data_IF_501879109046
#
_entry.id   IF_501879109046
#
_cell.length_a   1.000
_cell.length_b   1.000
_cell.length_c   1.000
_cell.angle_alpha   90.00
_cell.angle_beta   90.00
_cell.angle_gamma   90.00
#
_symmetry.space_group_name_H-M   'P 1'
#
loop_
_entity.id
_entity.type
_entity.pdbx_description
1 polymer ?
#
# COMPACT_ATOMS: atom_id res chain seq x y z
N UNK A 1 -13.81 18.92 19.19
CA UNK A 1 -14.09 17.53 19.11
C UNK A 1 -14.05 17.52 17.24
N UNK A 2 -13.30 16.31 16.88
CA UNK A 2 -12.79 15.77 15.77
C UNK A 2 -13.86 15.19 15.14
N UNK A 3 -14.37 15.45 13.42
CA UNK A 3 -16.10 14.84 13.15
C UNK A 3 -15.35 13.80 12.00
N UNK A 4 -15.24 12.45 12.56
CA UNK A 4 -15.26 11.30 11.41
C UNK A 4 -16.11 10.81 10.54
N UNK A 5 -15.75 10.50 9.16
CA UNK A 5 -16.45 9.87 8.80
C UNK A 5 -15.50 8.22 8.25
N UNK A 6 -16.65 7.39 7.72
CA UNK A 6 -15.46 6.02 7.72
C UNK A 6 -16.82 5.63 6.32
N UNK A 7 -15.79 4.99 4.83
CA UNK A 7 -16.34 4.40 4.10
C UNK A 7 -15.38 3.13 4.07
N UNK A 8 -16.42 1.97 4.56
CA UNK A 8 -15.92 0.52 4.67
C UNK A 8 -16.87 -0.13 4.38
N UNK A 9 -16.97 -1.39 3.07
CA UNK A 9 -17.96 -2.13 2.89
C UNK A 9 -18.03 -3.24 3.88
N UNK A 10 -17.72 -3.29 4.64
CA UNK A 10 -17.27 -4.89 5.40
C UNK A 10 -17.96 -4.09 6.70
N UNK A 11 -19.26 -4.65 7.13
CA UNK A 11 -19.80 -3.94 8.17
C UNK A 11 -19.20 -3.93 9.70
N UNK A 12 -18.54 -5.11 10.09
CA UNK A 12 -17.77 -5.37 11.35
C UNK A 12 -16.79 -4.89 11.28
N UNK A 13 -16.21 -4.29 10.20
CA UNK A 13 -14.92 -3.27 10.46
C UNK A 13 -15.62 -2.10 10.66
N UNK A 14 -16.48 -1.66 9.59
CA UNK A 14 -16.91 0.13 9.61
C UNK A 14 -17.38 0.26 11.50
N UNK A 15 -18.67 -0.49 11.88
CA UNK A 15 -18.96 -0.49 12.92
C UNK A 15 -18.38 -0.66 14.23
N UNK A 16 -16.81 -1.51 14.11
CA UNK A 16 -16.19 -1.74 15.25
C UNK A 16 -15.06 -0.31 15.43
N UNK A 17 -14.74 0.25 14.17
CA UNK A 17 -13.83 1.35 14.23
C UNK A 17 -14.59 2.40 14.66
N UNK A 18 -15.73 2.55 14.12
CA UNK A 18 -16.98 3.61 14.90
C UNK A 18 -17.05 3.74 15.66
N UNK A 19 -17.54 2.27 16.79
CA UNK A 19 -17.56 2.10 18.39
C UNK A 19 -16.29 2.67 19.32
N UNK A 20 -14.95 2.22 18.47
CA UNK A 20 -14.11 2.46 19.02
C UNK A 20 -13.73 3.95 19.10
N UNK A 21 -13.53 4.38 18.14
CA UNK A 21 -13.66 6.47 17.61
C UNK A 21 -14.71 6.82 18.71
N UNK A 22 -16.16 6.46 18.69
CA UNK A 22 -16.88 7.18 19.64
C UNK A 22 -16.79 7.17 21.05
N UNK A 23 -15.77 5.95 21.80
CA UNK A 23 -15.48 5.77 22.86
C UNK A 23 -14.49 6.53 23.32
N UNK A 24 -13.85 7.37 22.16
CA UNK A 24 -12.77 8.83 22.90
C UNK A 24 -13.56 9.99 23.06
N UNK A 25 -12.52 10.45 24.20
CA UNK A 25 -13.51 12.13 24.34
C UNK A 25 -13.21 13.04 23.61
N UNK A 26 -12.65 13.01 21.85
CA UNK A 26 -12.54 14.25 21.28
C UNK A 26 -12.75 13.84 19.88
N UNK A 27 -13.15 12.78 19.45
CA UNK A 27 -13.70 12.23 18.51
C UNK A 27 -15.07 11.98 18.32
N UNK A 28 -15.93 11.86 17.56
CA UNK A 28 -17.18 11.53 17.08
C UNK A 28 -17.45 10.75 15.56
N UNK A 29 -17.69 9.32 15.25
CA UNK A 29 -18.31 9.53 13.89
C UNK A 29 -19.27 9.66 13.40
N UNK A 30 -19.60 10.61 12.80
CA UNK A 30 -20.78 11.19 12.22
C UNK A 30 -21.17 10.49 10.64
N UNK A 31 -20.46 9.92 10.20
CA UNK A 31 -20.58 8.98 9.04
C UNK A 31 -20.11 7.99 8.99
N UNK A 32 -20.89 7.21 8.45
CA UNK A 32 -20.07 5.61 8.22
C UNK A 32 -21.55 5.10 6.60
N UNK A 33 -20.52 4.79 5.97
CA UNK A 33 -20.58 4.13 4.41
C UNK A 33 -20.41 3.16 4.23
N UNK A 34 -21.42 2.55 3.33
CA UNK A 34 -20.51 1.03 2.84
C UNK A 34 -19.38 1.34 1.25
N UNK A 35 -19.83 2.39 0.93
CA UNK A 35 -19.48 2.88 -0.68
C UNK A 35 -19.50 4.49 -0.70
N UNK A 36 -18.63 4.71 -1.71
CA UNK A 36 -18.71 6.08 -2.46
C UNK A 36 -19.57 6.46 -3.00
N UNK A 37 -20.06 6.18 -3.75
CA UNK A 37 -21.54 6.37 -3.89
C UNK A 37 -22.61 6.95 -3.00
N UNK A 38 -22.96 5.75 -2.06
CA UNK A 38 -23.91 6.56 -0.80
C UNK A 38 -23.09 7.08 0.11
N UNK A 39 -22.22 7.43 0.50
CA UNK A 39 -21.65 8.20 1.33
C UNK A 39 -22.11 9.77 0.37
N UNK A 40 -21.41 10.11 -0.56
CA UNK A 40 -22.16 11.07 -1.56
C UNK A 40 -23.52 11.39 -2.28
N UNK A 41 -24.05 10.29 -2.04
CA UNK A 41 -25.74 10.56 -1.99
C UNK A 41 -26.35 11.00 -0.62
N UNK A 42 -26.12 9.99 0.26
CA UNK A 42 -26.90 9.92 1.57
C UNK A 42 -26.10 11.28 2.50
N UNK A 43 -25.03 11.69 2.36
CA UNK A 43 -24.44 12.85 3.12
C UNK A 43 -24.43 14.46 2.64
N UNK A 44 -25.24 15.32 3.43
CA UNK A 44 -25.55 16.55 3.45
C UNK A 44 -23.97 16.92 2.88
N UNK A 45 -24.28 17.78 1.93
CA UNK A 45 -23.04 18.61 1.43
C UNK A 45 -22.36 19.79 2.62
N UNK A 46 -23.65 20.16 3.02
CA UNK A 46 -23.53 21.10 5.07
C UNK A 46 -22.47 20.65 5.53
N UNK A 47 -22.37 18.60 5.47
CA UNK A 47 -21.94 18.38 7.19
C UNK A 47 -19.97 18.64 7.27
N UNK A 48 -20.17 18.80 8.39
CA UNK A 48 -18.65 19.38 8.70
C UNK A 48 -17.97 17.41 8.82
N UNK A 49 -16.77 17.01 8.38
CA UNK A 49 -16.23 15.91 8.64
C UNK A 49 -14.79 16.51 7.89
N UNK A 50 -14.36 16.55 9.16
CA UNK A 50 -13.02 17.05 9.71
C UNK A 50 -11.96 15.73 9.02
N UNK A 51 -11.81 14.48 8.88
CA UNK A 51 -11.01 13.48 8.66
C UNK A 51 -12.67 12.16 8.56
N UNK A 52 -11.75 11.75 7.13
CA UNK A 52 -12.26 10.73 6.42
C UNK A 52 -11.20 9.05 6.19
N UNK A 53 -12.19 8.03 7.04
CA UNK A 53 -11.36 6.49 6.89
C UNK A 53 -12.05 6.20 5.53
N UNK A 54 -11.03 6.01 4.53
CA UNK A 54 -11.70 5.39 2.86
C UNK A 54 -11.23 4.34 2.95
N UNK A 55 -11.56 3.06 2.65
CA UNK A 55 -10.65 1.46 1.80
C UNK A 55 -10.81 1.94 0.78
N UNK A 56 -9.77 1.33 -0.17
CA UNK A 56 -9.57 1.47 -1.29
C UNK A 56 -10.40 0.38 -2.05
N UNK A 57 -10.67 -0.92 -1.29
CA UNK A 57 -11.57 -2.40 -1.79
C UNK A 57 -13.27 -2.07 -2.43
N UNK A 58 -13.67 -0.77 -2.30
CA UNK A 58 -14.77 -0.83 -2.23
C UNK A 58 -15.39 -1.51 -3.50
N UNK A 59 -17.03 -1.98 -3.18
CA UNK A 59 -17.69 -1.98 -4.68
C UNK A 59 -18.37 -0.81 -5.41
N UNK A 60 -18.37 -1.09 -6.53
CA UNK A 60 -18.26 0.21 -7.66
C UNK A 60 -16.93 1.39 -7.30
N UNK A 61 -17.27 2.27 -7.25
CA UNK A 61 -16.52 3.39 -7.67
C UNK A 61 -15.39 2.54 -6.03
N UNK A 62 -13.89 2.93 -6.86
CA UNK A 62 -13.06 2.09 -5.96
C UNK A 62 -12.34 3.53 -4.79
N UNK A 63 -12.07 3.15 -3.17
CA UNK A 63 -11.58 4.53 -2.61
C UNK A 63 -10.74 5.16 -3.63
N UNK A 64 -9.56 5.21 -3.95
CA UNK A 64 -8.83 5.94 -4.96
C UNK A 64 -9.87 6.86 -6.19
N UNK A 65 -10.06 6.05 -6.68
CA UNK A 65 -10.92 6.96 -7.53
C UNK A 65 -12.22 7.93 -6.83
N UNK A 66 -12.87 7.26 -5.78
CA UNK A 66 -13.73 8.12 -4.54
C UNK A 66 -12.91 9.49 -4.28
N UNK A 67 -11.45 9.70 -4.03
CA UNK A 67 -10.79 10.66 -3.52
C UNK A 67 -11.27 12.01 -4.25
N UNK A 68 -11.08 12.20 -5.70
CA UNK A 68 -11.41 13.30 -5.90
C UNK A 68 -12.89 13.58 -6.03
N UNK A 69 -13.81 13.16 -6.23
CA UNK A 69 -15.42 13.78 -5.90
C UNK A 69 -15.67 14.03 -4.58
N UNK A 70 -14.86 13.15 -3.83
CA UNK A 70 -15.28 13.58 -2.04
C UNK A 70 -14.39 15.26 -1.92
N UNK A 71 -13.40 15.41 -2.27
CA UNK A 71 -12.97 16.47 -2.03
C UNK A 71 -13.49 17.34 -3.09
N UNK A 72 -13.97 17.56 -4.01
CA UNK A 72 -14.87 18.62 -4.83
C UNK A 72 -16.05 18.66 -3.58
N UNK A 73 -16.76 17.77 -3.42
CA UNK A 73 -17.86 18.14 -2.48
C UNK A 73 -17.59 19.05 -0.97
N UNK A 74 -16.49 18.23 -0.27
CA UNK A 74 -15.63 18.04 0.63
C UNK A 74 -14.75 18.66 0.48
N UNK A 75 -13.91 19.97 0.23
CA UNK A 75 -12.77 20.54 -0.20
C UNK A 75 -11.75 20.78 1.37
N UNK A 76 -11.85 20.93 2.68
CA UNK A 76 -11.16 20.58 4.05
C UNK A 76 -11.17 19.30 4.78
N UNK A 77 -11.72 18.26 4.04
CA UNK A 77 -11.73 17.10 4.66
C UNK A 77 -10.37 16.55 4.21
N UNK A 78 -9.98 15.95 5.91
CA UNK A 78 -8.83 15.15 5.48
C UNK A 78 -8.81 13.58 5.16
N UNK A 79 -8.28 13.32 4.32
CA UNK A 79 -8.38 12.00 3.67
C UNK A 79 -7.38 10.99 4.40
N UNK A 80 -7.91 9.61 5.03
CA UNK A 80 -6.81 8.63 5.32
C UNK A 80 -7.28 7.26 4.75
N UNK A 81 -6.52 6.96 4.01
CA UNK A 81 -6.81 5.55 2.88
C UNK A 81 -6.24 4.72 4.50
N UNK A 82 -7.15 3.85 4.51
CA UNK A 82 -7.33 2.89 5.23
C UNK A 82 -7.49 1.16 4.66
N UNK A 83 -6.54 0.91 4.33
CA UNK A 83 -6.61 -0.85 3.18
C UNK A 83 -6.00 -1.72 3.72
N UNK A 84 -6.08 -3.16 3.41
CA UNK A 84 -5.45 -4.15 2.95
C UNK A 84 -3.79 -3.91 2.05
N UNK A 85 -3.95 -3.01 0.98
CA UNK A 85 -3.35 -3.08 -0.03
C UNK A 85 -1.73 -2.00 0.60
N UNK A 86 -0.81 -2.67 0.02
CA UNK A 86 0.38 -2.29 0.19
C UNK A 86 1.44 -1.87 -0.84
N UNK A 87 0.36 -1.90 -2.34
CA UNK A 87 1.16 -1.96 -3.82
C UNK A 87 1.67 -0.32 -3.87
N UNK A 88 2.61 -0.53 -4.39
CA UNK A 88 3.66 1.01 -4.11
C UNK A 88 2.49 2.13 -5.32
N UNK A 89 1.94 1.56 -6.08
CA UNK A 89 1.59 2.28 -7.28
C UNK A 89 -0.08 2.96 -6.81
N UNK A 90 -0.64 2.21 -6.02
CA UNK A 90 -1.98 2.62 -5.25
C UNK A 90 -1.75 3.48 -4.35
N UNK A 91 -0.62 3.53 -3.49
CA UNK A 91 -0.24 3.82 -2.79
C UNK A 91 0.50 5.52 -3.24
N UNK A 92 0.78 5.73 -4.27
CA UNK A 92 1.45 6.84 -4.82
C UNK A 92 0.17 7.48 -5.20
N UNK A 93 -0.98 6.67 -6.17
CA UNK A 93 -1.90 7.36 -6.97
C UNK A 93 -2.87 7.62 -5.77
N UNK A 94 -3.10 7.11 -4.51
CA UNK A 94 -3.95 7.78 -3.34
C UNK A 94 -3.17 9.27 -3.08
N UNK A 95 -1.65 9.59 -2.89
CA UNK A 95 -1.11 10.45 -2.03
C UNK A 95 -1.57 11.58 -3.72
N UNK A 96 -1.12 11.20 -4.41
CA UNK A 96 -1.47 12.44 -5.69
C UNK A 96 -2.87 12.43 -5.97
N UNK A 97 -3.92 11.36 -5.70
CA UNK A 97 -5.22 11.82 -5.82
C UNK A 97 -5.64 13.04 -4.63
N UNK A 98 -5.11 12.99 -3.35
CA UNK A 98 -5.04 14.38 -2.24
C UNK A 98 -5.53 13.35 -0.97
N UNK A 99 -4.95 12.12 -0.74
CA UNK A 99 -4.98 11.27 0.41
C UNK A 99 -3.86 11.90 1.70
N UNK A 100 -4.67 12.78 2.77
CA UNK A 100 -3.28 12.86 3.30
C UNK A 100 -2.75 12.29 4.54
N UNK A 101 -3.43 10.72 4.57
CA UNK A 101 -2.78 10.01 5.21
C UNK A 101 -2.74 8.33 4.69
N UNK A 102 -2.06 7.42 4.66
CA UNK A 102 -2.24 6.08 4.33
C UNK A 102 -1.71 4.82 5.42
N UNK A 103 -3.29 4.03 5.73
CA UNK A 103 -2.61 3.29 6.76
C UNK A 103 -3.05 1.76 6.27
N UNK A 104 -2.62 0.37 6.96
CA UNK A 104 -2.53 -0.97 6.85
C UNK A 104 -3.82 -1.50 7.21
N UNK A 105 -4.64 -1.72 7.47
CA UNK A 105 -6.01 -2.53 7.82
C UNK A 105 -5.68 -3.74 9.15
N UNK A 106 -4.39 -3.51 8.92
CA UNK A 106 -4.19 -4.75 10.05
C UNK A 106 -3.31 -3.77 11.17
N UNK A 107 -3.11 -2.15 11.06
CA UNK A 107 -3.00 -1.52 11.93
C UNK A 107 -4.21 -1.44 13.20
N UNK A 108 -3.64 -1.06 14.42
CA UNK A 108 -4.19 -1.33 15.99
C UNK A 108 -5.46 -0.08 15.82
N UNK A 109 -6.18 -0.32 16.46
CA UNK A 109 -7.14 0.94 17.08
C UNK A 109 -6.60 2.13 17.38
N UNK A 110 -6.05 1.54 18.73
CA UNK A 110 -5.31 2.84 19.06
C UNK A 110 -4.04 3.76 17.42
N UNK A 111 -3.67 3.05 17.39
CA UNK A 111 -2.67 4.17 15.51
C UNK A 111 -3.86 4.31 14.97
N UNK A 112 -4.92 3.58 14.55
CA UNK A 112 -6.20 4.93 13.98
C UNK A 112 -6.43 6.06 14.87
N UNK A 113 -6.87 6.19 16.02
CA UNK A 113 -6.96 6.89 16.88
C UNK A 113 -5.59 7.92 16.54
N UNK A 114 -4.41 7.98 16.66
CA UNK A 114 -3.53 8.35 16.93
C UNK A 114 -3.33 9.26 15.59
N UNK A 115 -3.58 8.70 14.45
CA UNK A 115 -3.35 9.26 13.35
C UNK A 115 -4.60 9.97 12.58
N UNK A 116 -5.91 10.21 12.98
CA UNK A 116 -7.00 10.77 12.74
C UNK A 116 -6.60 12.20 13.64
N UNK A 117 -6.07 12.39 15.21
CA UNK A 117 -5.81 13.40 15.76
C UNK A 117 -4.61 13.98 14.79
N UNK A 118 -3.54 13.24 14.75
CA UNK A 118 -2.08 13.81 13.95
C UNK A 118 -2.64 14.42 12.34
N UNK A 119 -3.41 13.56 11.67
CA UNK A 119 -3.65 14.52 10.67
C UNK A 119 -4.94 15.65 10.59
N UNK A 120 -5.74 15.50 11.98
CA UNK A 120 -6.19 16.43 12.40
C UNK A 120 -5.71 17.81 12.19
N UNK A 121 -4.32 17.47 13.17
CA UNK A 121 -3.47 18.35 13.57
C UNK A 121 -2.23 19.24 12.26
N UNK A 122 -2.88 18.76 10.96
CA UNK A 122 -1.72 19.06 9.92
C UNK A 122 -0.70 17.69 9.71
N UNK A 123 -0.43 16.44 10.21
CA UNK A 123 0.33 15.52 10.08
C UNK A 123 -0.23 15.18 8.83
N UNK A 124 0.71 13.96 8.60
CA UNK A 124 0.90 12.67 7.65
C UNK A 124 0.91 11.51 7.74
N UNK A 125 -0.13 10.69 8.31
CA UNK A 125 -0.15 9.91 9.24
C UNK A 125 0.50 8.67 8.31
N UNK A 126 1.55 8.47 8.24
CA UNK A 126 2.02 6.64 7.59
C UNK A 126 2.34 5.74 8.32
N UNK A 127 1.88 4.72 7.68
CA UNK A 127 2.94 3.36 8.30
C UNK A 127 4.06 3.09 8.02
N UNK A 128 5.48 2.65 8.97
CA UNK A 128 6.62 2.91 8.26
C UNK A 128 6.90 2.40 7.03
N UNK A 129 6.29 1.24 6.63
CA UNK A 129 6.40 0.34 5.56
C UNK A 129 5.91 1.09 4.67
N UNK A 130 4.62 2.03 4.37
CA UNK A 130 3.98 2.65 3.41
C UNK A 130 5.17 4.19 3.46
N UNK A 131 5.79 4.77 4.69
CA UNK A 131 6.36 5.76 4.62
C UNK A 131 7.55 5.91 3.31
N UNK A 132 8.24 4.41 3.91
CA UNK A 132 9.57 4.08 3.00
C UNK A 132 9.10 3.70 1.14
N UNK A 133 7.93 3.54 0.89
CA UNK A 133 7.78 3.06 -0.36
C UNK A 133 7.54 4.12 -1.25
N UNK A 134 6.54 5.52 -0.09
CA UNK A 134 6.62 6.65 -0.51
C UNK A 134 7.89 7.22 -0.81
N UNK A 135 8.99 7.27 0.10
CA UNK A 135 10.32 7.28 0.00
C UNK A 135 11.16 6.82 -1.55
N UNK A 136 11.14 5.83 -1.38
CA UNK A 136 11.30 4.71 -2.57
C UNK A 136 11.02 5.53 -3.73
N UNK A 137 9.80 5.70 -4.16
CA UNK A 137 9.23 6.40 -5.31
C UNK A 137 9.53 7.72 -5.77
N UNK A 138 10.21 8.58 -5.07
CA UNK A 138 10.48 10.08 -4.86
C UNK A 138 11.75 9.83 -5.29
N UNK A 139 12.71 8.84 -4.31
CA UNK A 139 14.38 8.68 -4.83
C UNK A 139 13.94 7.19 -5.34
N UNK A 140 14.54 7.40 -7.22
CA UNK A 140 14.78 5.75 -7.39
C UNK A 140 16.43 5.59 -8.05
N UNK A 141 16.62 6.48 -7.11
CA UNK A 141 18.34 6.42 -6.84
C UNK A 141 18.48 5.66 -5.43
N UNK A 142 17.46 5.54 -4.29
CA UNK A 142 17.57 5.30 -3.30
C UNK A 142 17.46 3.61 -3.02
N UNK A 143 16.60 2.69 -4.31
CA UNK A 143 16.69 1.65 -4.62
C UNK A 143 18.25 0.87 -5.36
N UNK A 144 18.79 1.47 -5.88
CA UNK A 144 20.34 1.22 -6.15
C UNK A 144 21.66 1.04 -4.87
N UNK A 145 20.86 1.92 -3.41
CA UNK A 145 21.92 1.67 -2.24
C UNK A 145 21.07 0.36 -0.96
N UNK A 146 19.53 0.45 -1.61
CA UNK A 146 19.04 -0.68 -0.96
C UNK A 146 18.55 -1.64 -1.99
N UNK A 147 18.86 -1.57 -3.11
CA UNK A 147 19.43 -3.20 -3.69
C UNK A 147 19.70 -4.46 -3.07
N UNK A 148 18.42 -4.94 -2.43
CA UNK A 148 18.75 -6.09 -2.14
C UNK A 148 19.87 -6.85 -2.67
N UNK A 149 21.08 -6.75 -3.06
CA UNK A 149 21.68 -7.02 -3.29
C UNK A 149 21.62 -8.59 -3.62
N UNK A 150 22.03 -9.01 -4.81
CA UNK A 150 21.79 -10.77 -5.22
C UNK A 150 22.87 -11.30 -4.10
N UNK A 151 22.38 -12.46 -3.29
CA UNK A 151 23.41 -13.15 -2.62
C UNK A 151 24.37 -14.06 -3.17
N UNK A 152 25.44 -14.34 -2.76
CA UNK A 152 26.27 -14.99 -3.66
C UNK A 152 25.69 -16.10 -5.00
N UNK A 153 24.69 -16.62 -3.96
CA UNK A 153 24.04 -18.01 -4.59
C UNK A 153 23.00 -17.97 -5.63
N UNK A 154 22.51 -16.72 -5.37
CA UNK A 154 21.04 -16.25 -6.50
C UNK A 154 22.40 -15.84 -7.63
N UNK A 155 23.75 -14.81 -7.43
CA UNK A 155 24.68 -14.60 -8.89
C UNK A 155 24.68 -15.73 -9.22
N UNK A 156 25.31 -17.10 -8.33
CA UNK A 156 25.78 -18.51 -9.19
C UNK A 156 24.13 -18.70 -10.02
N UNK A 157 23.49 -18.80 -9.54
CA UNK A 157 21.83 -18.98 -10.44
C UNK A 157 21.83 -18.43 -11.56
N UNK A 158 21.41 -17.22 -11.37
CA UNK A 158 21.50 -16.04 -12.54
C UNK A 158 22.93 -16.20 -14.05
N UNK A 159 24.16 -16.45 -13.36
CA UNK A 159 24.92 -16.94 -13.82
C UNK A 159 24.90 -18.12 -14.84
N UNK A 160 24.17 -19.21 -14.22
CA UNK A 160 24.09 -19.92 -14.94
C UNK A 160 22.68 -20.15 -16.01
N UNK A 161 21.69 -19.10 -15.43
CA UNK A 161 20.37 -18.84 -16.33
C UNK A 161 20.93 -17.98 -17.74
N UNK A 162 22.34 -16.72 -17.61
CA UNK A 162 22.38 -16.38 -18.69
C UNK A 162 23.40 -17.93 -19.54
N UNK A 163 24.05 -18.32 -18.91
CA UNK A 163 24.94 -19.80 -19.69
C UNK A 163 23.70 -20.62 -19.90
N UNK A 164 22.55 -20.27 -20.18
CA UNK A 164 21.74 -20.93 -20.96
C UNK A 164 21.34 -22.40 -19.91
N UNK A 165 21.61 -22.73 -19.13
CA UNK A 165 21.49 -23.69 -18.38
C UNK A 165 19.92 -24.12 -17.99
N UNK A 166 19.49 -25.34 -17.79
CA UNK A 166 18.51 -25.74 -17.16
C UNK A 166 18.53 -25.55 -15.90
N UNK A 167 17.06 -25.51 -15.07
CA UNK A 167 17.21 -25.56 -13.37
C UNK A 167 17.61 -26.94 -13.12
N UNK A 168 17.46 -27.97 -13.91
CA UNK A 168 18.50 -29.31 -13.20
C UNK A 168 19.48 -29.04 -13.61
N UNK A 169 19.86 -29.13 -14.40
CA UNK A 169 21.64 -28.09 -14.62
C UNK A 169 22.33 -27.39 -13.51
N UNK A 170 21.36 -26.25 -13.23
CA UNK A 170 21.82 -25.49 -12.02
C UNK A 170 21.81 -26.14 -11.06
N UNK A 171 20.83 -27.02 -10.60
CA UNK A 171 20.58 -27.43 -9.65
C UNK A 171 21.91 -28.33 -9.15
N UNK A 172 21.98 -29.28 -10.57
CA UNK A 172 23.55 -30.24 -10.16
C UNK A 172 24.79 -29.49 -9.89
N UNK A 173 24.86 -28.57 -10.74
CA UNK A 173 26.06 -27.62 -10.57
C UNK A 173 26.63 -26.90 -9.31
N UNK A 174 25.35 -26.75 -8.62
CA UNK A 174 24.78 -26.27 -7.43
C UNK A 174 25.13 -27.18 -6.26
N UNK A 175 25.13 -28.23 -6.20
CA UNK A 175 25.09 -29.22 -5.33
C UNK A 175 23.32 -29.34 -4.88
N UNK A 176 22.25 -28.48 -4.78
CA UNK A 176 21.02 -28.09 -4.49
C UNK A 176 19.87 -29.00 -5.37
N UNK A 177 18.72 -29.44 -4.44
CA UNK A 177 17.43 -29.66 -5.48
C UNK A 177 16.85 -28.54 -6.40
N UNK A 178 16.11 -29.13 -7.35
CA UNK A 178 15.64 -28.13 -8.54
C UNK A 178 14.68 -27.48 -7.43
N UNK A 179 13.73 -27.55 -6.53
CA UNK A 179 12.91 -27.11 -5.95
C UNK A 179 13.30 -25.34 -5.02
N UNK A 180 14.94 -25.87 -4.36
CA UNK A 180 15.50 -24.85 -4.09
C UNK A 180 15.67 -23.76 -5.16
N UNK A 181 16.14 -24.56 -6.28
CA UNK A 181 16.88 -23.34 -7.53
C UNK A 181 15.51 -22.75 -7.93
N UNK A 182 14.31 -23.18 -8.16
CA UNK A 182 12.82 -22.61 -8.40
C UNK A 182 12.34 -21.60 -7.36
N UNK A 183 13.11 -21.69 -5.80
CA UNK A 183 13.09 -20.44 -4.58
C UNK A 183 13.67 -19.92 -4.37
N UNK A 184 14.80 -20.18 -5.66
CA UNK A 184 15.98 -18.80 -5.25
C UNK A 184 15.42 -17.62 -6.66
N UNK A 185 14.85 -18.88 -7.80
CA UNK A 185 14.32 -17.97 -8.94
C UNK A 185 13.49 -17.01 -8.30
N UNK A 186 12.05 -17.20 -7.75
CA UNK A 186 11.00 -16.65 -7.19
C UNK A 186 11.63 -15.62 -6.24
N UNK A 187 12.89 -15.78 -5.69
CA UNK A 187 12.98 -14.55 -5.07
C UNK A 187 14.40 -13.40 -5.27
N UNK A 188 14.92 -14.13 -6.79
CA UNK A 188 15.54 -13.49 -7.77
C UNK A 188 14.43 -12.55 -8.60
N UNK A 189 13.39 -12.87 -8.71
CA UNK A 189 12.25 -12.18 -9.96
C UNK A 189 12.20 -11.25 -8.79
N UNK A 190 11.32 -11.15 -7.63
CA UNK A 190 11.25 -10.69 -6.77
C UNK A 190 12.32 -8.94 -6.35
N UNK A 191 13.78 -9.70 -6.25
CA UNK A 191 14.68 -8.69 -5.83
C UNK A 191 14.67 -8.03 -7.55
N UNK A 192 14.81 -8.37 -8.21
CA UNK A 192 15.35 -7.93 -9.34
C UNK A 192 14.00 -7.34 -10.20
N UNK A 193 12.26 -7.27 -9.66
CA UNK A 193 11.10 -6.44 -10.43
C UNK A 193 11.37 -7.13 -11.44
N UNK A 194 11.15 -8.39 -11.97
CA UNK A 194 11.11 -9.35 -12.79
C UNK A 194 10.31 -10.28 -13.05
N UNK A 195 9.41 -10.34 -14.38
CA UNK A 195 8.41 -11.51 -14.30
C UNK A 195 8.75 -12.80 -14.87
N UNK A 196 9.93 -13.12 -15.53
CA UNK A 196 10.34 -14.21 -16.24
C UNK A 196 11.82 -14.13 -16.82
N UNK A 197 12.26 -15.33 -17.15
CA UNK A 197 13.63 -15.73 -17.19
C UNK A 197 14.52 -15.13 -18.02
N UNK A 198 14.24 -14.52 -19.17
CA UNK A 198 14.40 -13.80 -20.13
C UNK A 198 14.67 -12.30 -19.87
N UNK A 199 13.69 -11.54 -18.85
CA UNK A 199 14.14 -10.06 -18.36
C UNK A 199 15.28 -10.46 -17.42
N UNK A 200 15.59 -11.13 -16.44
CA UNK A 200 16.74 -11.53 -15.62
C UNK A 200 18.32 -11.57 -16.76
N UNK A 201 17.79 -12.56 -17.65
CA UNK A 201 19.29 -12.61 -18.99
C UNK A 201 19.22 -11.55 -19.12
N UNK A 202 18.05 -10.36 -19.77
CA UNK A 202 18.40 -9.48 -20.41
C UNK A 202 19.09 -8.21 -19.16
N UNK A 203 18.65 -8.33 -18.29
CA UNK A 203 19.48 -7.18 -17.02
C UNK A 203 20.98 -7.51 -16.62
N UNK A 204 21.17 -9.14 -16.61
CA UNK A 204 22.26 -9.42 -16.56
C UNK A 204 23.67 -8.82 -17.89
N UNK A 205 23.32 -9.03 -19.35
CA UNK A 205 23.82 -8.36 -20.32
C UNK A 205 24.09 -7.10 -20.10
N UNK A 206 23.44 -6.62 -19.39
CA UNK A 206 22.98 -5.05 -19.94
C UNK A 206 24.51 -4.32 -18.34
N UNK A 207 24.44 -5.38 -17.34
CA UNK A 207 25.63 -4.59 -16.42
C UNK A 207 23.91 -4.08 -15.33
N UNK A 208 23.34 -4.74 -15.18
CA UNK A 208 22.32 -3.78 -14.32
C UNK A 208 22.33 -4.47 -13.31
N UNK A 209 22.77 -5.94 -13.27
CA UNK A 209 23.18 -6.89 -12.00
C UNK A 209 24.40 -7.51 -11.73
#
# INVERSE_FOLDING_TARGET
>A
MISVGIIEDIADTRNGIAEFLDNQPNITCKVKSESVEKFLKDTPAEAIIDVLLLDIGLPGISGISGIKPIKERYPAVNIIMLTVYEDSDKIFESICSGAAGYLVKNTGLNKIKEAVEDVYCGGAPMSPQIARKVLEFFNPALPSLLKQRLTSKEKEIVAGLVDGLSYKMIASANSISIETVRFHIKNIYKKLHVNCKAEVITKSLRGEI
#
